data_IF_177862389073
#
_entry.id   IF_177862389073
#
_cell.length_a   1.000
_cell.length_b   1.000
_cell.length_c   1.000
_cell.angle_alpha   90.00
_cell.angle_beta   90.00
_cell.angle_gamma   90.00
#
_symmetry.space_group_name_H-M   'P 1'
#
loop_
_entity.id
_entity.type
_entity.pdbx_description
1 polymer ?
#
# COMPACT_ATOMS: atom_id res chain seq x y z
N UNK A 1 -11.93 -29.22 15.44
CA UNK A 1 -11.76 -27.99 15.61
C UNK A 1 -12.26 -27.22 16.37
N UNK A 2 -12.24 -26.52 16.95
CA UNK A 2 -13.28 -25.80 17.82
C UNK A 2 -13.45 -24.35 17.12
N UNK A 3 -14.39 -24.31 16.97
CA UNK A 3 -15.02 -23.11 16.13
C UNK A 3 -15.17 -21.82 17.33
N UNK A 4 -14.61 -20.90 16.96
CA UNK A 4 -14.67 -19.73 17.89
C UNK A 4 -15.85 -19.15 17.65
N UNK A 5 -16.42 -18.50 18.24
CA UNK A 5 -17.68 -17.90 18.75
C UNK A 5 -16.70 -16.15 17.67
N UNK A 6 -17.74 -15.76 16.67
CA UNK A 6 -17.24 -13.98 16.39
C UNK A 6 -17.13 -13.05 17.59
N UNK A 7 -17.54 -13.36 18.66
CA UNK A 7 -17.45 -12.36 19.96
C UNK A 7 -15.45 -12.54 20.52
N UNK A 8 -15.71 -13.63 20.33
CA UNK A 8 -14.26 -13.79 20.72
C UNK A 8 -12.98 -13.80 19.59
N UNK A 9 -13.29 -13.67 18.27
CA UNK A 9 -12.52 -13.24 17.46
C UNK A 9 -12.28 -11.84 17.16
N UNK A 10 -13.34 -11.56 17.59
CA UNK A 10 -13.42 -9.69 17.62
C UNK A 10 -12.54 -9.33 18.83
N UNK A 11 -12.38 -9.65 20.24
CA UNK A 11 -11.57 -9.92 21.16
C UNK A 11 -10.39 -10.07 21.18
N UNK A 12 -10.26 -11.21 20.32
CA UNK A 12 -8.82 -11.58 19.86
C UNK A 12 -7.90 -10.42 19.62
N UNK A 13 -8.75 -9.86 18.02
CA UNK A 13 -8.24 -8.83 17.29
C UNK A 13 -8.03 -8.06 17.99
N UNK A 14 -8.93 -7.74 19.00
CA UNK A 14 -8.77 -6.23 19.85
C UNK A 14 -7.67 -6.46 20.50
N UNK A 15 -7.58 -7.39 21.22
CA UNK A 15 -6.24 -7.53 22.30
C UNK A 15 -4.52 -7.66 21.77
N UNK A 16 -4.69 -7.95 20.34
CA UNK A 16 -3.57 -7.82 19.38
C UNK A 16 -3.66 -6.39 18.36
N UNK A 17 -4.28 -5.61 18.31
CA UNK A 17 -4.09 -4.21 18.33
C UNK A 17 -4.41 -3.58 19.57
N UNK A 18 -4.66 -3.46 20.39
CA UNK A 18 -4.12 -3.02 21.53
C UNK A 18 -2.66 -3.04 22.02
N UNK A 19 -1.69 -4.68 21.95
CA UNK A 19 -0.85 -5.15 22.34
C UNK A 19 0.28 -5.29 21.62
N UNK A 20 0.00 -4.82 20.26
CA UNK A 20 0.60 -5.49 18.96
C UNK A 20 2.25 -5.01 19.28
N UNK A 21 2.58 -6.31 18.94
CA UNK A 21 4.72 -6.05 18.89
C UNK A 21 4.75 -6.61 17.67
N UNK A 22 6.14 -6.27 16.68
CA UNK A 22 6.53 -6.72 15.64
C UNK A 22 6.96 -8.32 16.20
N UNK A 23 6.80 -8.69 15.71
CA UNK A 23 7.28 -10.38 15.37
C UNK A 23 9.01 -9.87 14.76
N UNK A 24 10.08 -10.85 14.58
CA UNK A 24 10.87 -11.20 14.28
C UNK A 24 10.80 -12.10 12.93
N UNK A 25 11.58 -11.05 12.01
CA UNK A 25 10.71 -12.24 10.60
C UNK A 25 12.24 -12.10 9.72
N UNK A 26 12.21 -13.76 9.24
CA UNK A 26 13.76 -13.76 7.93
C UNK A 26 12.50 -13.81 6.63
N UNK A 27 13.47 -12.48 5.98
CA UNK A 27 13.06 -12.67 4.34
C UNK A 27 13.06 -13.53 3.85
N UNK A 28 12.27 -14.02 2.91
CA UNK A 28 12.33 -14.87 1.90
C UNK A 28 12.25 -14.70 0.40
N UNK A 29 12.99 -15.03 -0.20
CA UNK A 29 13.42 -14.51 -1.46
C UNK A 29 12.07 -15.59 -2.74
N UNK A 30 11.34 -14.72 -3.12
CA UNK A 30 10.46 -15.70 -4.58
C UNK A 30 10.76 -15.34 -5.63
N UNK A 31 10.58 -15.73 -6.68
CA UNK A 31 10.38 -16.09 -8.06
C UNK A 31 9.27 -15.51 -8.96
N UNK A 32 8.82 -14.37 -9.31
CA UNK A 32 8.06 -14.16 -10.28
C UNK A 32 7.94 -15.01 -11.61
N UNK A 33 6.63 -15.73 -11.19
CA UNK A 33 7.11 -17.32 -12.35
C UNK A 33 6.70 -16.62 -13.96
N UNK A 34 6.66 -15.25 -13.96
CA UNK A 34 6.54 -14.60 -15.81
C UNK A 34 7.48 -14.00 -16.19
N UNK A 35 8.58 -13.43 -14.82
CA UNK A 35 9.61 -12.10 -15.24
C UNK A 35 10.83 -12.77 -14.56
N UNK A 36 10.59 -14.41 -13.91
CA UNK A 36 11.79 -14.53 -13.41
C UNK A 36 12.72 -13.62 -12.19
N UNK A 37 11.62 -12.87 -11.85
CA UNK A 37 12.35 -11.82 -11.26
C UNK A 37 11.96 -12.38 -9.63
N UNK A 38 13.29 -12.07 -9.52
CA UNK A 38 13.50 -12.08 -7.89
C UNK A 38 13.47 -11.12 -6.43
N UNK A 39 12.26 -11.36 -5.92
CA UNK A 39 11.67 -10.37 -4.86
C UNK A 39 12.09 -11.22 -3.67
N UNK A 40 13.00 -9.86 -2.50
CA UNK A 40 12.66 -10.28 -1.10
C UNK A 40 11.39 -9.44 -0.53
N UNK A 41 10.61 -10.82 0.69
CA UNK A 41 9.36 -10.13 0.80
C UNK A 41 9.61 -10.81 2.24
N UNK A 42 8.98 -10.40 2.99
CA UNK A 42 8.91 -10.08 4.60
C UNK A 42 6.84 -10.52 4.71
N UNK A 43 7.04 -12.23 5.02
CA UNK A 43 5.84 -12.41 5.50
C UNK A 43 5.47 -12.26 6.87
N UNK A 44 4.37 -11.52 6.39
CA UNK A 44 3.49 -11.33 8.27
C UNK A 44 3.03 -12.08 8.79
N UNK A 45 3.15 -12.50 10.28
CA UNK A 45 2.31 -13.88 10.92
C UNK A 45 0.80 -13.64 11.00
N UNK A 46 -0.13 -14.17 11.23
CA UNK A 46 -1.65 -14.17 11.36
C UNK A 46 -2.33 -13.31 11.79
N UNK A 47 -1.58 -12.84 13.21
CA UNK A 47 -1.36 -11.57 13.82
C UNK A 47 -1.39 -10.54 13.58
N UNK A 48 0.19 -10.27 12.64
CA UNK A 48 0.32 -9.07 12.34
C UNK A 48 -0.86 -8.68 10.70
N UNK A 49 -1.19 -9.74 10.24
CA UNK A 49 -2.05 -9.75 9.02
C UNK A 49 -3.36 -9.04 9.33
N UNK A 50 -4.22 -9.79 10.43
CA UNK A 50 -5.05 -9.30 11.01
C UNK A 50 -5.17 -7.70 11.43
N UNK A 51 -4.10 -7.72 12.41
CA UNK A 51 -3.75 -6.08 12.74
C UNK A 51 -3.73 -4.98 11.33
N UNK A 52 -3.23 -5.75 10.27
CA UNK A 52 -2.91 -5.05 9.34
C UNK A 52 -4.28 -4.62 8.44
N UNK A 53 -4.91 -5.82 8.83
CA UNK A 53 -6.05 -5.34 8.05
C UNK A 53 -7.06 -4.60 8.79
N UNK A 54 -7.01 -4.31 9.77
CA UNK A 54 -7.54 -3.52 11.10
C UNK A 54 -7.63 -2.23 10.83
N UNK A 55 -6.02 -1.62 10.80
CA UNK A 55 -5.87 -0.69 10.41
C UNK A 55 -6.14 -0.10 8.67
N UNK A 56 -5.69 -0.85 8.08
CA UNK A 56 -6.68 -0.29 6.46
C UNK A 56 -7.92 -0.30 6.60
N UNK A 57 -8.81 -0.98 7.27
CA UNK A 57 -10.07 -0.43 7.31
C UNK A 57 -10.13 0.55 7.85
N UNK A 58 -9.97 0.85 9.05
CA UNK A 58 -10.23 2.30 10.02
C UNK A 58 -9.55 3.41 8.97
N UNK A 59 -9.02 3.12 8.21
CA UNK A 59 -8.10 4.37 8.13
C UNK A 59 -8.58 4.31 5.91
N UNK A 60 -9.22 3.38 5.87
CA UNK A 60 -9.20 3.38 4.33
C UNK A 60 -9.98 4.89 3.39
N UNK A 61 -10.92 5.40 4.39
CA UNK A 61 -11.28 6.57 3.99
C UNK A 61 -10.10 7.78 3.69
N UNK A 62 -9.42 7.75 5.05
CA UNK A 62 -8.11 8.79 4.61
C UNK A 62 -7.61 8.65 3.29
N UNK A 63 -6.87 7.01 3.28
CA UNK A 63 -6.37 7.04 1.81
C UNK A 63 -6.91 6.82 0.72
N UNK A 64 -8.19 6.58 0.56
CA UNK A 64 -8.86 6.95 -0.27
C UNK A 64 -9.55 8.49 -0.76
N UNK A 65 -9.51 8.82 0.20
CA UNK A 65 -9.87 10.97 0.14
C UNK A 65 -9.17 11.35 -1.16
N UNK A 66 -9.40 11.54 -2.19
CA UNK A 66 -8.23 12.48 -3.15
C UNK A 66 -7.23 11.56 -4.00
N UNK A 67 -7.54 9.85 -3.46
CA UNK A 67 -6.52 9.31 -4.65
C UNK A 67 -6.80 9.41 -6.04
N UNK A 68 -6.14 9.90 -6.65
CA UNK A 68 -5.66 9.83 -8.61
C UNK A 68 -6.40 9.01 -9.09
N UNK A 69 -7.77 9.36 -9.80
CA UNK A 69 -8.54 8.52 -10.68
C UNK A 69 -8.29 7.29 -11.28
N UNK A 70 -6.63 7.44 -11.97
CA UNK A 70 -6.08 6.59 -12.88
C UNK A 70 -5.11 5.47 -11.84
N UNK A 71 -4.85 5.81 -10.84
CA UNK A 71 -4.26 4.53 -9.74
C UNK A 71 -5.18 2.97 -9.61
N UNK A 72 -4.62 2.17 -10.46
CA UNK A 72 -5.06 1.05 -10.68
C UNK A 72 -4.30 0.16 -9.82
N UNK A 73 -3.36 0.17 -8.80
CA UNK A 73 -2.66 -0.87 -8.62
C UNK A 73 -3.02 -0.86 -6.80
N UNK A 74 -3.58 -2.49 -6.75
CA UNK A 74 -3.97 -2.91 -5.57
C UNK A 74 -4.92 -2.14 -4.91
N UNK A 75 -5.62 -1.68 -5.48
CA UNK A 75 -6.87 -0.75 -5.27
C UNK A 75 -8.65 -1.64 -4.72
N UNK A 76 -9.46 -1.18 -4.10
CA UNK A 76 -11.06 -2.09 -4.40
C UNK A 76 -11.68 -1.57 -5.55
N UNK A 77 -11.87 -2.40 -6.68
CA UNK A 77 -12.67 -2.15 -7.83
C UNK A 77 -11.70 -1.27 -9.06
N UNK A 78 -10.62 -1.60 -9.16
CA UNK A 78 -9.55 -1.04 -9.78
C UNK A 78 -8.73 -2.38 -9.90
N UNK A 79 -7.90 -2.07 -10.99
CA UNK A 79 -6.99 -3.10 -11.72
C UNK A 79 -6.24 -2.89 -12.45
N UNK A 80 -5.40 -3.75 -13.27
CA UNK A 80 -4.77 -3.52 -14.66
C UNK A 80 -5.88 -3.70 -15.85
N UNK A 81 -7.23 -4.88 -15.59
CA UNK A 81 -8.44 -4.72 -16.59
C UNK A 81 -8.80 -3.17 -17.04
N UNK A 82 -8.79 -2.64 -16.07
CA UNK A 82 -9.55 -1.30 -15.26
C UNK A 82 -9.14 -0.08 -16.24
N UNK A 83 -7.48 -0.22 -16.11
CA UNK A 83 -6.34 0.38 -16.13
C UNK A 83 -6.15 0.24 -18.00
N UNK A 84 -5.86 -0.94 -18.18
CA UNK A 84 -6.16 -1.21 -19.79
C UNK A 84 -7.20 -0.28 -21.22
N UNK A 85 -8.50 -0.65 -20.42
CA UNK A 85 -9.82 -0.28 -20.94
C UNK A 85 -10.03 1.11 -21.02
N UNK A 86 -9.25 1.92 -19.90
CA UNK A 86 -9.12 3.70 -20.07
C UNK A 86 -7.98 3.70 -20.98
N UNK A 87 -6.86 3.00 -21.25
CA UNK A 87 -5.71 3.67 -21.97
C UNK A 87 -6.37 2.82 -23.50
N UNK A 88 -7.22 2.08 -23.60
CA UNK A 88 -7.83 1.82 -25.14
C UNK A 88 -8.85 2.53 -25.77
N UNK A 89 -9.61 3.42 -24.48
CA UNK A 89 -10.30 4.36 -24.96
C UNK A 89 -9.78 5.31 -24.87
N UNK A 90 -8.42 6.11 -24.44
CA UNK A 90 -7.78 7.09 -24.78
C UNK A 90 -7.36 6.99 -25.97
N UNK A 91 -6.83 5.77 -26.11
CA UNK A 91 -5.91 5.65 -27.67
C UNK A 91 -6.80 5.74 -28.74
N UNK A 92 -7.95 4.94 -29.02
CA UNK A 92 -8.62 4.85 -29.71
C UNK A 92 -9.56 7.10 -30.01
N UNK A 93 -10.23 7.53 -28.83
CA UNK A 93 -10.29 8.97 -28.89
C UNK A 93 -10.00 10.05 -29.19
N UNK A 94 -8.73 10.03 -28.97
CA UNK A 94 -7.37 10.67 -29.05
C UNK A 94 -6.13 10.64 -29.59
N UNK A 95 -6.27 9.82 -31.30
CA UNK A 95 -5.20 9.83 -31.89
C UNK A 95 -3.79 10.52 -32.16
N UNK A 96 -4.11 11.82 -31.07
CA UNK A 96 -3.37 13.30 -31.88
C UNK A 96 -2.26 12.95 -30.34
N UNK A 97 -3.04 13.05 -29.48
CA UNK A 97 -2.59 13.16 -28.16
C UNK A 97 -1.72 11.79 -27.54
N UNK A 98 -2.18 10.56 -28.17
CA UNK A 98 -1.59 9.04 -27.35
C UNK A 98 -0.73 8.78 -28.47
N UNK A 99 0.12 9.25 -29.28
CA UNK A 99 1.14 8.88 -30.51
C UNK A 99 2.90 8.28 -29.53
N UNK A 100 2.47 8.83 -28.42
CA UNK A 100 3.45 8.34 -27.95
C UNK A 100 3.14 8.42 -26.11
N UNK A 101 4.36 6.88 -26.10
CA UNK A 101 3.77 6.56 -24.66
C UNK A 101 5.03 6.33 -23.57
N UNK A 102 5.24 7.12 -22.58
CA UNK A 102 6.23 7.05 -21.81
C UNK A 102 5.98 6.28 -20.73
N UNK A 103 7.03 5.25 -20.63
CA UNK A 103 6.78 4.29 -19.01
C UNK A 103 7.83 4.71 -18.14
N UNK A 104 7.55 5.01 -17.10
CA UNK A 104 8.31 5.10 -16.03
C UNK A 104 8.45 4.35 -14.99
N UNK A 105 9.23 3.90 -14.08
CA UNK A 105 9.30 3.11 -13.08
C UNK A 105 10.26 3.66 -11.97
N UNK A 106 9.61 3.55 -11.03
CA UNK A 106 10.83 4.36 -9.45
C UNK A 106 11.72 3.11 -9.01
N UNK A 107 12.60 3.02 -9.25
CA UNK A 107 13.50 1.91 -9.30
C UNK A 107 13.81 1.51 -7.28
N UNK A 108 13.51 0.72 -6.99
CA UNK A 108 13.54 0.02 -6.13
C UNK A 108 12.32 0.58 -4.64
N UNK A 109 11.25 1.41 -5.13
CA UNK A 109 10.40 1.94 -4.43
C UNK A 109 10.17 1.22 -3.26
N UNK A 110 9.50 0.15 -3.16
CA UNK A 110 9.72 -0.42 -1.52
C UNK A 110 11.00 -0.33 -0.89
N UNK A 111 12.32 -0.74 -1.25
CA UNK A 111 12.74 -0.62 -0.58
C UNK A 111 13.26 0.72 -0.17
N UNK A 112 13.09 2.14 -0.79
CA UNK A 112 13.55 3.38 -0.55
C UNK A 112 12.75 4.24 0.03
N UNK A 113 11.78 3.72 0.10
CA UNK A 113 10.99 4.94 0.82
C UNK A 113 11.65 5.32 2.37
N UNK A 114 11.49 7.02 2.24
CA UNK A 114 12.10 7.45 3.89
C UNK A 114 10.54 7.09 4.65
N UNK A 115 11.33 6.85 5.82
CA UNK A 115 10.38 6.91 6.66
C UNK A 115 9.80 8.36 7.62
N UNK A 116 10.87 8.82 7.79
CA UNK A 116 10.91 10.34 8.10
C UNK A 116 9.69 10.90 7.32
N UNK A 117 9.85 10.80 6.20
CA UNK A 117 8.59 11.60 5.15
C UNK A 117 7.32 11.03 5.46
N UNK A 118 7.20 9.85 5.07
CA UNK A 118 6.16 8.79 5.32
C UNK A 118 5.28 8.84 6.96
N UNK A 119 5.97 8.77 8.03
CA UNK A 119 5.38 9.13 9.22
C UNK A 119 5.30 10.54 9.34
N UNK A 120 5.98 11.71 8.92
CA UNK A 120 5.17 13.23 8.92
C UNK A 120 4.45 13.04 7.78
N UNK A 121 4.11 12.62 7.12
CA UNK A 121 2.91 13.04 5.73
C UNK A 121 1.34 12.02 7.05
N UNK A 122 1.65 11.03 7.64
CA UNK A 122 0.97 10.16 8.23
C UNK A 122 0.29 11.12 9.33
N UNK A 123 1.37 11.53 10.42
CA UNK A 123 1.03 13.18 11.44
C UNK A 123 0.33 14.20 11.12
N UNK A 124 0.37 14.53 9.48
CA UNK A 124 -0.18 15.85 9.33
C UNK A 124 -2.24 15.46 9.16
N UNK A 125 -2.34 13.88 8.90
CA UNK A 125 -3.99 13.32 9.23
C UNK A 125 -4.34 12.74 10.03
N UNK A 126 -3.78 11.88 10.87
CA UNK A 126 -3.92 11.14 12.11
C UNK A 126 -3.19 11.80 13.32
N UNK A 127 -4.41 11.60 13.96
CA UNK A 127 -3.92 12.80 15.10
C UNK A 127 -4.16 11.96 16.70
N UNK A 128 -4.54 10.70 16.61
CA UNK A 128 -4.93 9.79 17.39
C UNK A 128 -3.45 9.16 17.80
N UNK A 129 -2.81 8.98 18.99
CA UNK A 129 -1.41 8.88 19.26
C UNK A 129 -0.99 6.96 18.99
N UNK A 130 -1.96 6.26 19.43
CA UNK A 130 -2.26 4.70 19.58
C UNK A 130 -2.59 4.58 18.26
N UNK A 131 -3.15 5.90 17.02
CA UNK A 131 -3.15 4.89 15.58
C UNK A 131 -1.83 4.97 15.53
N UNK A 132 -0.83 6.18 15.07
CA UNK A 132 0.39 6.59 14.88
C UNK A 132 1.72 5.46 15.71
N UNK A 133 1.40 5.87 16.73
CA UNK A 133 2.43 4.28 17.11
C UNK A 133 2.30 3.05 16.57
N UNK A 134 0.96 2.65 16.66
CA UNK A 134 0.87 1.03 16.03
C UNK A 134 1.28 0.94 13.95
N UNK A 135 1.44 2.19 13.36
CA UNK A 135 1.42 2.70 12.36
C UNK A 135 3.10 2.50 12.24
N UNK A 136 3.80 3.11 13.01
CA UNK A 136 5.35 3.49 12.91
C UNK A 136 5.55 2.00 13.53
N UNK A 137 5.63 1.21 14.24
CA UNK A 137 5.76 -0.14 14.87
C UNK A 137 5.10 -0.80 13.57
N UNK A 138 4.52 -0.30 12.51
CA UNK A 138 4.21 -1.77 11.12
C UNK A 138 5.47 -1.20 9.81
N UNK A 139 5.69 0.33 10.36
CA UNK A 139 6.69 0.58 9.19
C UNK A 139 8.18 0.99 9.48
N UNK A 140 8.12 0.55 11.12
CA UNK A 140 9.38 0.25 11.58
C UNK A 140 10.03 -0.96 11.68
N UNK A 141 9.50 -2.40 10.96
CA UNK A 141 9.81 -3.41 10.84
C UNK A 141 10.93 -3.90 9.55
N UNK A 142 11.21 -2.62 8.91
CA UNK A 142 12.06 -2.40 8.44
C UNK A 142 13.16 -1.08 8.55
N UNK A 143 14.67 -0.58 8.29
CA UNK A 143 15.17 -0.15 8.87
C UNK A 143 15.09 1.14 7.82
N UNK A 144 14.91 0.91 6.45
CA UNK A 144 14.54 1.84 5.40
C UNK A 144 13.19 1.60 4.63
N UNK A 145 12.13 2.25 3.86
CA UNK A 145 11.74 1.62 2.98
C UNK A 145 9.94 0.85 3.45
N UNK A 146 9.57 0.23 3.36
CA UNK A 146 8.14 -0.70 3.23
C UNK A 146 8.34 -1.85 2.99
N UNK A 147 7.95 -3.08 3.89
CA UNK A 147 7.73 -4.29 3.87
C UNK A 147 7.11 -5.06 2.39
N UNK A 148 7.66 -5.51 1.39
CA UNK A 148 7.27 -6.19 0.67
C UNK A 148 6.39 -7.82 1.02
N UNK A 149 5.21 -7.50 0.93
CA UNK A 149 4.52 -8.69 1.56
C UNK A 149 3.46 -8.33 2.74
N UNK A 150 3.68 -6.77 3.00
CA UNK A 150 2.63 -6.61 4.16
C UNK A 150 1.48 -5.83 3.55
N UNK A 151 0.37 -5.96 3.63
CA UNK A 151 -0.78 -5.37 3.32
C UNK A 151 -1.21 -3.47 3.37
N UNK A 152 -0.24 -3.00 4.54
CA UNK A 152 -0.17 -2.07 4.80
C UNK A 152 0.60 -1.29 3.52
N UNK A 153 1.49 -1.95 2.95
CA UNK A 153 2.39 -0.98 2.50
C UNK A 153 2.07 -0.96 0.90
N UNK A 154 1.14 -1.52 0.36
CA UNK A 154 0.49 -1.68 -0.99
C UNK A 154 -0.57 0.02 -0.51
N UNK A 155 -1.19 0.31 0.23
CA UNK A 155 -1.83 1.35 0.85
C UNK A 155 -0.84 2.65 0.90
N UNK A 156 0.24 2.11 1.58
CA UNK A 156 1.22 3.27 1.91
C UNK A 156 1.69 3.85 0.49
N UNK A 157 2.21 2.51 -0.80
CA UNK A 157 2.63 3.44 -1.46
C UNK A 157 1.57 4.27 -2.42
N UNK A 158 0.36 3.90 -2.92
CA UNK A 158 -0.56 4.30 -3.72
C UNK A 158 -0.89 5.88 -2.95
N UNK A 159 -1.23 5.56 -1.58
CA UNK A 159 -1.03 7.36 -1.06
C UNK A 159 -0.06 8.19 -1.15
N UNK A 160 0.94 7.41 -0.98
CA UNK A 160 2.74 8.26 -0.79
C UNK A 160 2.79 9.02 -2.15
N UNK A 161 2.67 8.15 -3.36
CA UNK A 161 2.94 8.13 -4.84
C UNK A 161 1.51 9.58 -4.81
N UNK A 162 0.54 9.56 -4.20
CA UNK A 162 -0.52 10.51 -4.83
C UNK A 162 -0.66 11.92 -5.50
N UNK A 163 0.67 12.55 -4.45
CA UNK A 163 1.08 14.06 -5.17
C UNK A 163 2.05 14.12 -6.27
N UNK A 164 2.41 12.99 -6.65
CA UNK A 164 3.48 12.87 -7.50
C UNK A 164 2.80 12.56 -8.71
N UNK A 165 1.23 11.70 -8.78
CA UNK A 165 0.58 11.60 -9.84
C UNK A 165 -0.39 12.94 -10.30
N UNK A 166 -0.78 13.98 -9.33
CA UNK A 166 -1.55 14.91 -9.52
C UNK A 166 -0.24 15.84 -9.88
N UNK A 167 0.84 15.60 -9.35
CA UNK A 167 2.18 16.89 -10.20
C UNK A 167 2.38 16.41 -11.54
N UNK A 168 2.07 15.19 -11.85
CA UNK A 168 2.17 14.55 -13.41
C UNK A 168 1.07 15.30 -14.24
N UNK A 169 -0.29 14.70 -13.55
CA UNK A 169 -1.22 15.06 -14.65
C UNK A 169 -1.74 16.71 -14.94
N UNK A 170 -1.84 17.47 -13.49
CA UNK A 170 -2.03 18.56 -13.52
C UNK A 170 -0.93 19.76 -13.86
N UNK A 171 0.50 19.68 -13.20
CA UNK A 171 1.34 20.68 -13.23
C UNK A 171 2.30 20.13 -14.91
N UNK A 172 2.40 19.24 -15.24
CA UNK A 172 3.11 18.53 -16.11
C UNK A 172 2.21 18.58 -17.96
N UNK A 173 0.87 18.14 -17.36
CA UNK A 173 -0.16 18.43 -18.47
C UNK A 173 -0.17 16.50 -19.36
N UNK A 174 0.92 15.65 -18.56
CA UNK A 174 1.00 14.70 -19.58
C UNK A 174 -0.10 13.54 -19.37
#
# INVERSE_FOLDING_TARGET
ERHLSDDALVDMAYDWLVNFKNSEHTPIQIEDGITHKKRTIIVPTLEELIVQHCVVLALRPMFSKGMYEHSYASLPKRGAHKGRKVIEKWMRNDTRNTKYVLKMDIHHFFDTVPHSILKERLTKYIHDENMLDLLFKIIDVTDVGIPLGFYTSQWFSNWYLQELDYYIKQTLGA
#
